data_IF_398566209840
#
_entry.id   IF_398566209840
#
_cell.length_a   1.000
_cell.length_b   1.000
_cell.length_c   1.000
_cell.angle_alpha   90.00
_cell.angle_beta   90.00
_cell.angle_gamma   90.00
#
_symmetry.space_group_name_H-M   'P 1'
#
loop_
_entity.id
_entity.type
_entity.pdbx_description
1 polymer ?
#
# COMPACT_ATOMS: atom_id res chain seq x y z
N UNK A 1 17.62 -13.68 33.32
CA UNK A 1 17.84 -13.51 31.12
C UNK A 1 17.18 -12.28 31.16
N UNK A 2 17.75 -11.58 30.46
CA UNK A 2 17.17 -9.82 29.82
C UNK A 2 16.27 -10.10 28.74
N UNK A 3 15.29 -9.87 29.06
CA UNK A 3 14.14 -10.01 27.38
C UNK A 3 14.42 -9.72 26.42
N UNK A 4 14.27 -10.45 25.81
CA UNK A 4 14.64 -10.27 23.97
C UNK A 4 13.16 -10.82 23.11
N UNK A 5 13.33 -9.33 22.34
CA UNK A 5 12.24 -9.06 21.64
C UNK A 5 12.79 -9.45 20.60
N UNK A 6 12.24 -10.37 19.69
CA UNK A 6 12.02 -10.81 18.13
C UNK A 6 11.22 -9.54 17.39
N UNK A 7 12.05 -9.36 15.74
CA UNK A 7 11.03 -8.72 15.13
C UNK A 7 10.91 -9.24 13.77
N UNK A 8 10.67 -9.41 13.42
CA UNK A 8 10.49 -10.66 11.62
C UNK A 8 9.81 -9.53 10.92
N UNK A 9 10.67 -9.02 9.88
CA UNK A 9 9.91 -8.06 8.73
C UNK A 9 11.14 -6.22 9.26
N UNK A 10 11.64 -5.74 7.73
CA UNK A 10 12.12 -4.38 8.22
C UNK A 10 11.30 -3.30 7.33
N UNK A 11 9.69 -3.96 7.55
CA UNK A 11 8.78 -3.08 7.41
C UNK A 11 8.73 -1.52 8.22
N UNK A 12 7.84 -0.60 7.88
CA UNK A 12 7.78 0.75 8.83
C UNK A 12 7.28 0.35 10.02
N UNK A 13 6.16 -1.17 9.94
CA UNK A 13 5.75 -1.63 11.02
C UNK A 13 6.86 -1.62 11.98
N UNK A 14 7.68 -2.63 11.61
CA UNK A 14 8.83 -3.43 12.56
C UNK A 14 9.60 -1.48 12.91
N UNK A 15 9.85 -0.89 12.03
CA UNK A 15 10.39 0.65 12.54
C UNK A 15 9.97 0.97 13.60
N UNK A 16 8.60 1.27 13.14
CA UNK A 16 8.02 2.29 14.10
C UNK A 16 7.62 1.55 15.89
N UNK A 17 7.44 -0.52 15.21
CA UNK A 17 7.53 -1.03 16.96
C UNK A 17 8.97 -0.16 17.87
N UNK A 18 9.95 -0.35 17.04
CA UNK A 18 11.31 -0.34 17.84
C UNK A 18 11.14 0.80 18.27
N UNK A 19 10.61 2.26 17.93
CA UNK A 19 10.71 3.52 18.14
C UNK A 19 9.69 3.59 19.68
N UNK A 20 8.84 3.01 19.51
CA UNK A 20 7.67 2.76 20.71
C UNK A 20 8.38 1.71 21.70
N UNK A 21 8.91 1.07 21.52
CA UNK A 21 9.74 -0.18 22.51
C UNK A 21 11.04 0.97 23.11
N UNK A 22 11.29 1.88 22.37
CA UNK A 22 12.45 2.86 22.73
C UNK A 22 12.43 3.60 23.36
N UNK A 23 10.99 4.45 23.76
CA UNK A 23 10.30 5.36 24.13
C UNK A 23 10.13 4.94 25.66
N UNK A 24 9.89 3.65 25.69
CA UNK A 24 9.70 2.97 27.37
C UNK A 24 10.46 2.12 27.35
N UNK A 25 11.53 1.03 27.01
CA UNK A 25 12.75 1.16 27.35
C UNK A 25 13.71 0.91 26.76
N UNK A 26 14.70 1.48 27.17
CA UNK A 26 16.07 1.34 26.18
C UNK A 26 16.94 0.28 26.57
N UNK A 27 16.60 -0.63 27.45
CA UNK A 27 17.35 -1.61 27.81
C UNK A 27 17.59 -2.84 26.85
N UNK A 28 15.77 -3.11 27.06
CA UNK A 28 15.73 -4.51 26.18
C UNK A 28 16.11 -5.19 24.77
N UNK A 29 16.59 -5.93 24.53
CA UNK A 29 17.57 -6.20 23.62
C UNK A 29 16.17 -6.44 22.47
N UNK A 30 17.03 -6.34 21.24
CA UNK A 30 16.30 -5.95 20.21
C UNK A 30 16.44 -6.86 19.03
N UNK A 31 16.37 -7.70 18.42
CA UNK A 31 16.54 -7.69 17.11
C UNK A 31 15.50 -7.85 16.15
N UNK A 32 16.27 -7.42 14.63
CA UNK A 32 15.69 -6.81 13.61
C UNK A 32 15.85 -7.99 12.70
N UNK A 33 15.05 -8.68 11.97
CA UNK A 33 15.26 -9.82 11.05
C UNK A 33 14.39 -9.57 9.52
N UNK A 34 14.99 -9.51 8.67
CA UNK A 34 14.99 -9.39 7.66
C UNK A 34 15.64 -9.36 6.37
N UNK A 35 14.86 -10.37 5.33
CA UNK A 35 15.61 -10.91 3.75
C UNK A 35 16.51 -10.15 2.77
N UNK A 36 15.72 -8.35 2.89
CA UNK A 36 16.56 -8.12 2.14
C UNK A 36 18.15 -7.30 2.83
N UNK A 37 19.13 -7.46 2.09
CA UNK A 37 20.39 -7.03 2.47
C UNK A 37 20.25 -5.68 2.55
N UNK A 38 19.68 -4.64 3.06
CA UNK A 38 19.80 -2.75 3.44
C UNK A 38 18.84 -2.46 4.24
N UNK A 39 19.16 -1.37 4.65
CA UNK A 39 18.27 -1.27 5.91
C UNK A 39 17.07 -1.08 5.73
N UNK A 40 15.52 -0.97 6.99
CA UNK A 40 14.31 -0.53 6.73
C UNK A 40 14.25 0.88 5.91
N UNK A 41 13.58 0.62 5.15
CA UNK A 41 13.53 2.03 3.87
C UNK A 41 11.94 2.11 3.55
N UNK A 42 11.66 3.68 3.04
CA UNK A 42 10.39 4.23 2.48
C UNK A 42 9.89 3.56 1.50
N UNK A 43 9.10 2.20 1.39
CA UNK A 43 8.83 0.92 0.48
C UNK A 43 8.08 2.48 -0.75
N UNK A 44 7.18 3.44 -0.24
CA UNK A 44 6.27 3.99 -0.95
C UNK A 44 6.87 5.06 -2.48
N UNK A 45 8.44 5.00 -1.90
CA UNK A 45 9.32 5.51 -3.14
C UNK A 45 9.72 4.85 -3.96
N UNK A 46 9.51 3.41 -3.93
CA UNK A 46 9.88 2.82 -5.13
C UNK A 46 9.18 2.72 -6.30
N UNK A 47 8.29 3.10 -6.44
CA UNK A 47 7.52 3.47 -7.87
C UNK A 47 7.87 5.34 -8.21
N UNK A 48 7.86 5.75 -7.05
CA UNK A 48 8.10 7.27 -7.56
C UNK A 48 9.41 7.67 -7.92
N UNK A 49 10.60 6.76 -7.84
CA UNK A 49 11.83 6.99 -7.75
C UNK A 49 12.47 5.52 -8.89
N UNK A 50 11.59 5.15 -9.57
CA UNK A 50 12.00 4.00 -10.59
C UNK A 50 13.05 4.09 -11.38
N UNK A 51 13.30 5.38 -11.91
CA UNK A 51 14.32 5.78 -12.83
C UNK A 51 15.53 7.09 -11.96
N UNK A 52 15.58 6.86 -11.20
CA UNK A 52 16.33 7.97 -10.18
C UNK A 52 17.51 7.20 -9.79
N UNK A 53 18.67 7.21 -9.83
CA UNK A 53 19.83 6.43 -8.88
C UNK A 53 19.25 6.61 -7.48
N UNK A 54 19.30 5.41 -7.03
CA UNK A 54 17.89 4.94 -5.68
C UNK A 54 19.52 4.42 -5.11
N UNK A 55 20.01 5.39 -4.46
CA UNK A 55 20.51 4.52 -3.34
C UNK A 55 20.04 4.56 -2.33
N UNK A 56 20.11 2.91 -1.66
CA UNK A 56 19.45 2.37 -0.56
C UNK A 56 19.46 2.97 0.57
N UNK A 57 20.77 3.76 0.88
CA UNK A 57 20.89 5.11 2.13
C UNK A 57 20.15 5.96 2.04
N UNK A 58 20.05 6.51 0.54
CA UNK A 58 19.06 7.68 0.71
C UNK A 58 17.64 7.62 0.99
N UNK A 59 17.02 6.29 0.85
CA UNK A 59 15.71 5.71 0.99
C UNK A 59 15.32 5.29 2.45
N UNK A 60 16.39 5.27 3.24
CA UNK A 60 16.47 4.04 4.14
C UNK A 60 15.94 4.63 5.43
N UNK A 61 14.82 4.22 6.70
CA UNK A 61 14.25 5.04 7.21
C UNK A 61 14.86 5.78 8.60
N UNK A 62 16.02 5.24 8.76
CA UNK A 62 17.22 5.35 9.67
C UNK A 62 18.56 4.75 8.83
N UNK A 63 19.88 5.76 9.46
CA UNK A 63 21.27 4.85 9.11
C UNK A 63 21.52 3.84 10.19
N UNK A 64 22.51 3.33 10.07
CA UNK A 64 22.82 2.36 10.48
C UNK A 64 23.18 2.94 12.60
N UNK A 65 23.75 3.77 12.59
CA UNK A 65 24.36 4.71 13.68
C UNK A 65 22.48 4.98 14.16
N UNK A 66 21.70 4.33 14.10
CA UNK A 66 20.51 4.44 14.26
C UNK A 66 20.23 3.69 15.07
N UNK A 67 20.53 2.22 14.51
CA UNK A 67 20.15 1.45 15.01
C UNK A 67 21.03 1.05 16.32
N UNK A 68 22.67 1.45 16.23
CA UNK A 68 23.10 0.77 16.68
C UNK A 68 23.52 1.91 18.15
N UNK A 69 22.74 2.99 17.67
CA UNK A 69 22.48 3.78 19.13
C UNK A 69 21.20 3.27 20.38
N UNK A 70 20.32 2.84 19.21
CA UNK A 70 19.40 2.05 19.97
C UNK A 70 19.10 0.95 20.27
N UNK A 71 20.44 0.25 20.41
CA UNK A 71 20.84 -0.87 20.64
C UNK A 71 20.25 -2.43 20.24
N UNK A 72 19.65 -1.99 18.49
CA UNK A 72 19.42 -3.02 17.93
C UNK A 72 20.24 -4.10 17.02
N UNK A 73 19.73 -5.30 17.24
CA UNK A 73 20.95 -5.84 16.52
C UNK A 73 20.20 -6.26 15.35
N UNK A 74 20.76 -6.21 14.08
CA UNK A 74 20.41 -6.12 12.77
C UNK A 74 20.69 -7.57 12.17
N UNK A 75 19.53 -8.23 11.31
CA UNK A 75 20.43 -9.57 10.83
C UNK A 75 19.63 -8.89 9.16
N UNK A 76 20.36 -8.43 8.45
CA UNK A 76 20.17 -8.13 7.36
C UNK A 76 20.47 -9.36 6.34
N UNK A 77 19.37 -9.46 5.16
CA UNK A 77 19.04 -10.61 4.13
C UNK A 77 19.52 -11.67 4.79
N UNK A 78 18.58 -11.91 5.88
CA UNK A 78 18.16 -13.33 6.56
C UNK A 78 16.61 -13.93 7.11
N UNK A 79 16.44 -14.61 6.59
CA UNK A 79 15.21 -14.99 6.38
C UNK A 79 14.74 -16.12 7.45
N UNK A 80 13.05 -15.86 8.10
CA UNK A 80 12.85 -15.99 9.32
C UNK A 80 11.88 -17.82 8.37
N UNK A 81 12.76 -18.98 8.69
CA UNK A 81 11.97 -19.69 7.93
C UNK A 81 11.06 -20.67 8.62
N UNK A 82 11.19 -20.56 10.08
CA UNK A 82 10.18 -21.31 10.70
C UNK A 82 9.77 -20.69 12.14
N UNK A 83 8.98 -20.35 12.86
CA UNK A 83 8.83 -20.42 14.19
C UNK A 83 8.43 -21.62 15.05
N UNK A 84 8.64 -21.92 16.08
CA UNK A 84 8.36 -22.97 17.26
C UNK A 84 7.88 -21.98 18.80
N UNK A 85 6.54 -22.28 18.69
CA UNK A 85 5.87 -21.42 19.28
C UNK A 85 5.84 -21.81 21.16
N UNK A 86 6.16 -23.65 20.88
CA UNK A 86 6.43 -24.02 22.66
C UNK A 86 7.58 -23.69 23.10
N UNK A 87 9.24 -23.39 22.03
CA UNK A 87 10.21 -23.54 22.77
C UNK A 87 10.64 -22.02 22.83
N UNK A 88 9.20 -21.07 22.04
CA UNK A 88 9.56 -19.87 21.88
C UNK A 88 11.12 -19.34 20.89
N UNK A 89 11.34 -19.79 19.88
CA UNK A 89 12.60 -19.60 19.13
C UNK A 89 12.18 -19.53 17.63
N UNK A 90 13.17 -18.70 16.64
CA UNK A 90 12.66 -19.10 15.52
C UNK A 90 13.85 -19.44 14.74
N UNK A 91 13.84 -19.95 13.72
CA UNK A 91 14.87 -20.15 12.37
C UNK A 91 15.34 -19.72 11.82
N UNK A 92 16.59 -19.54 11.58
CA UNK A 92 16.76 -18.60 10.33
C UNK A 92 17.56 -19.26 9.02
N UNK A 93 17.55 -19.11 7.60
CA UNK A 93 17.81 -20.01 6.48
C UNK A 93 19.41 -20.34 6.36
N UNK A 94 20.28 -19.56 7.49
CA UNK A 94 21.61 -20.06 7.28
C UNK A 94 21.54 -21.03 8.73
N UNK A 95 20.70 -21.83 9.29
CA UNK A 95 20.46 -22.68 9.88
C UNK A 95 20.95 -22.61 11.80
N UNK A 96 20.77 -20.81 11.70
CA UNK A 96 20.98 -20.76 13.21
C UNK A 96 19.32 -20.28 13.77
N UNK A 97 19.45 -20.19 14.98
CA UNK A 97 18.29 -19.97 15.90
C UNK A 97 18.01 -18.98 17.13
N UNK A 98 17.28 -18.42 17.38
CA UNK A 98 17.33 -17.25 17.97
C UNK A 98 16.25 -17.58 19.33
N UNK A 99 16.44 -17.65 20.24
CA UNK A 99 15.18 -17.33 21.61
C UNK A 99 15.06 -15.87 21.42
N UNK A 100 13.15 -16.01 22.10
CA UNK A 100 12.63 -14.86 22.11
C UNK A 100 11.42 -14.65 23.82
N UNK A 101 11.39 -13.60 24.38
CA UNK A 101 11.00 -13.91 25.11
C UNK A 101 9.49 -12.88 24.91
N UNK A 102 9.61 -12.31 23.59
CA UNK A 102 8.13 -11.92 22.71
C UNK A 102 8.41 -11.46 21.16
N UNK A 103 7.49 -12.00 20.29
CA UNK A 103 8.00 -12.07 19.05
C UNK A 103 6.73 -10.98 18.54
N UNK A 104 7.28 -10.15 17.50
CA UNK A 104 6.02 -9.41 16.66
C UNK A 104 6.84 -9.95 14.97
N UNK A 105 5.42 -10.35 14.23
CA UNK A 105 5.42 -10.60 13.00
C UNK A 105 5.06 -9.55 12.30
N UNK A 106 6.02 -8.97 11.60
CA UNK A 106 5.44 -7.32 10.94
C UNK A 106 6.36 -7.61 9.31
N UNK A 107 6.32 -9.25 9.06
CA UNK A 107 6.94 -9.37 7.27
C UNK A 107 5.98 -8.97 6.34
N UNK A 108 5.12 -8.04 7.12
CA UNK A 108 3.97 -7.82 5.58
C UNK A 108 3.42 -8.66 4.53
N UNK A 109 3.36 -8.12 3.53
CA UNK A 109 2.74 -9.04 2.22
C UNK A 109 3.85 -9.38 1.17
N UNK A 110 3.05 -9.51 -0.05
CA UNK A 110 3.48 -10.05 -1.30
C UNK A 110 2.42 -9.23 -2.05
N UNK A 111 2.71 -9.07 -3.23
CA UNK A 111 2.11 -8.55 -4.39
C UNK A 111 0.98 -9.82 -4.65
N UNK A 112 0.13 -10.01 -5.14
CA UNK A 112 -0.49 -10.76 -5.07
C UNK A 112 -0.13 -11.59 -7.16
N UNK A 113 0.07 -12.51 -7.16
CA UNK A 113 0.77 -13.21 -8.30
C UNK A 113 -0.45 -13.40 -9.38
N UNK A 114 -0.98 -13.00 -10.03
CA UNK A 114 -2.38 -13.84 -10.61
C UNK A 114 -2.20 -14.52 -11.71
N UNK A 115 -2.86 -16.03 -11.31
CA UNK A 115 -3.41 -17.05 -11.90
C UNK A 115 -3.14 -16.97 -13.51
N UNK A 116 -2.65 -16.48 -13.92
CA UNK A 116 -2.84 -15.68 -15.89
C UNK A 116 -1.11 -16.92 -16.53
N UNK A 117 -1.74 -17.18 -17.43
CA UNK A 117 -0.63 -18.36 -18.11
C UNK A 117 0.62 -17.25 -19.02
N UNK A 118 1.54 -17.54 -18.68
CA UNK A 118 2.91 -16.49 -18.94
C UNK A 118 3.08 -15.75 -18.03
N UNK A 119 2.85 -15.62 -16.59
CA UNK A 119 2.91 -14.47 -15.24
C UNK A 119 4.55 -14.67 -15.08
N UNK A 120 5.65 -16.08 -15.20
CA UNK A 120 6.66 -16.13 -15.10
C UNK A 120 7.87 -15.99 -16.15
N UNK A 121 7.27 -15.37 -17.19
CA UNK A 121 7.99 -15.02 -18.19
C UNK A 121 9.76 -13.97 -17.94
N UNK A 122 10.30 -13.83 -18.67
CA UNK A 122 11.51 -12.72 -18.54
C UNK A 122 10.60 -11.64 -19.05
N UNK A 123 10.83 -10.74 -18.43
CA UNK A 123 10.36 -9.20 -18.70
C UNK A 123 9.27 -9.15 -18.03
N UNK A 124 8.28 -10.03 -17.05
CA UNK A 124 6.91 -9.81 -16.16
C UNK A 124 7.88 -9.70 -15.13
N UNK A 125 7.50 -8.40 -14.65
CA UNK A 125 7.67 -8.05 -13.05
C UNK A 125 6.52 -7.36 -12.23
N UNK A 126 6.65 -7.14 -10.76
CA UNK A 126 6.13 -6.15 -10.21
C UNK A 126 6.70 -5.44 -8.83
N UNK A 127 5.88 -4.88 -8.51
CA UNK A 127 7.32 -3.55 -7.57
C UNK A 127 6.57 -4.24 -5.93
N UNK A 128 7.45 -4.34 -5.36
CA UNK A 128 7.19 -4.93 -3.93
C UNK A 128 8.92 -4.45 -2.94
N UNK A 129 9.84 -5.11 -3.85
CA UNK A 129 11.25 -5.03 -3.26
C UNK A 129 11.89 -3.81 -3.58
N UNK A 130 13.02 -3.54 -3.38
CA UNK A 130 14.03 -3.12 -3.91
C UNK A 130 14.74 -3.42 -5.39
N UNK A 131 15.08 -5.03 -4.81
CA UNK A 131 15.54 -5.48 -6.27
C UNK A 131 14.55 -5.63 -7.54
N UNK A 132 13.23 -5.31 -6.89
CA UNK A 132 12.22 -5.47 -8.36
C UNK A 132 12.83 -4.29 -9.62
N UNK A 133 12.77 -3.21 -8.54
CA UNK A 133 12.84 -1.96 -9.18
C UNK A 133 14.76 -1.87 -9.93
N UNK A 134 15.32 -2.56 -9.25
CA UNK A 134 16.55 -3.03 -10.05
C UNK A 134 16.81 -3.16 -11.05
N UNK A 135 15.87 -4.56 -10.88
CA UNK A 135 15.60 -5.80 -12.19
C UNK A 135 14.68 -5.05 -13.76
N UNK A 136 14.20 -3.88 -13.01
CA UNK A 136 12.88 -3.25 -13.87
C UNK A 136 13.88 -2.10 -14.51
N UNK A 137 15.07 -1.68 -13.91
CA UNK A 137 15.46 -0.70 -14.35
C UNK A 137 16.55 -1.50 -15.15
N UNK A 138 17.43 -2.66 -14.66
CA UNK A 138 18.22 -2.92 -15.74
C UNK A 138 17.82 -3.93 -17.04
N UNK A 139 15.99 -4.12 -17.31
CA UNK A 139 15.47 -4.55 -18.73
C UNK A 139 14.90 -3.10 -19.25
N UNK A 140 14.87 -1.88 -18.55
CA UNK A 140 14.00 -0.87 -19.44
C UNK A 140 14.30 -0.44 -20.84
N UNK A 141 15.94 0.04 -20.90
CA UNK A 141 16.50 1.06 -21.72
C UNK A 141 16.16 0.32 -23.44
N UNK A 142 16.34 -0.60 -23.41
CA UNK A 142 15.58 -1.29 -24.59
C UNK A 142 13.78 -1.33 -25.07
N UNK A 143 13.37 -1.07 -23.96
CA UNK A 143 12.04 -1.79 -24.25
C UNK A 143 11.72 -0.17 -24.45
N UNK A 144 10.41 -0.07 -25.47
CA UNK A 144 9.21 0.49 -25.94
C UNK A 144 7.81 1.04 -25.36
N UNK A 145 7.20 0.01 -25.45
CA UNK A 145 5.72 -0.49 -24.82
C UNK A 145 5.86 -1.37 -23.54
N UNK A 146 5.99 -1.20 -22.65
CA UNK A 146 5.32 -1.46 -21.55
C UNK A 146 3.75 -1.20 -21.19
N UNK A 147 3.21 -2.35 -20.65
CA UNK A 147 1.97 -3.33 -20.12
C UNK A 147 1.78 -2.98 -18.81
N UNK A 148 0.76 -2.35 -18.34
CA UNK A 148 0.65 -2.38 -16.98
C UNK A 148 -0.75 -3.15 -16.65
N UNK A 149 -0.58 -4.22 -15.58
CA UNK A 149 -1.95 -5.12 -15.58
C UNK A 149 -2.44 -4.65 -14.14
N UNK A 150 -3.79 -3.61 -13.71
CA UNK A 150 -4.04 -2.81 -13.04
C UNK A 150 -4.37 -1.64 -13.15
N UNK A 151 -5.21 -0.79 -12.53
CA UNK A 151 -5.42 0.67 -12.93
C UNK A 151 -5.56 1.40 -11.30
N UNK A 152 -4.76 0.45 -10.23
CA UNK A 152 -4.90 1.21 -9.13
C UNK A 152 -3.51 2.23 -9.29
N UNK A 153 -3.45 2.75 -7.93
CA UNK A 153 -2.27 3.69 -7.20
C UNK A 153 -0.49 3.05 -7.57
N UNK A 154 -0.41 2.17 -7.45
CA UNK A 154 0.32 1.64 -7.43
C UNK A 154 1.50 1.70 -9.03
N UNK A 155 0.28 0.90 -9.78
CA UNK A 155 0.46 0.91 -11.12
C UNK A 155 0.47 1.98 -11.99
N UNK A 156 -0.12 3.24 -11.52
CA UNK A 156 -0.01 4.46 -12.04
C UNK A 156 0.89 4.92 -11.75
N UNK A 157 1.41 5.19 -10.47
CA UNK A 157 2.46 5.55 -10.28
C UNK A 157 3.95 5.18 -11.08
N UNK A 158 3.99 3.46 -11.44
CA UNK A 158 4.92 3.31 -11.86
C UNK A 158 4.88 3.72 -13.50
N UNK A 159 3.48 3.55 -14.24
CA UNK A 159 3.31 3.88 -15.36
C UNK A 159 3.63 5.69 -15.46
N UNK A 160 3.39 6.60 -14.68
CA UNK A 160 3.92 7.42 -14.98
C UNK A 160 5.00 7.83 -15.27
N UNK A 161 5.93 6.84 -14.20
CA UNK A 161 7.84 7.12 -14.50
C UNK A 161 8.18 6.51 -15.64
N UNK A 162 7.06 5.85 -16.40
CA UNK A 162 7.57 4.92 -17.81
C UNK A 162 6.90 6.47 -18.65
N UNK A 163 6.24 6.71 -18.65
CA UNK A 163 5.66 7.88 -19.41
C UNK A 163 7.10 9.32 -19.68
N UNK A 164 7.41 9.33 -18.62
CA UNK A 164 7.94 10.32 -18.08
C UNK A 164 9.54 10.68 -18.93
N UNK A 165 9.84 9.17 -19.36
CA UNK A 165 10.98 8.21 -20.01
C UNK A 165 10.49 8.31 -21.63
N UNK A 166 9.80 9.12 -21.86
CA UNK A 166 9.41 8.72 -23.40
C UNK A 166 8.73 7.41 -23.71
N UNK A 167 8.11 6.67 -22.73
CA UNK A 167 7.69 5.07 -23.15
C UNK A 167 6.24 4.86 -23.13
N UNK A 168 6.05 4.18 -23.96
CA UNK A 168 4.56 3.91 -24.49
C UNK A 168 4.37 3.32 -23.41
N UNK A 169 3.24 3.63 -23.31
CA UNK A 169 2.30 2.78 -22.10
C UNK A 169 0.95 2.57 -22.44
N UNK A 170 0.75 1.06 -21.51
CA UNK A 170 -0.54 0.62 -21.82
C UNK A 170 -0.91 -0.13 -20.62
N UNK A 171 -2.15 0.66 -19.86
CA UNK A 171 -2.96 0.00 -18.20
C UNK A 171 -4.40 -1.02 -18.85
N UNK A 172 -4.18 -2.32 -18.44
CA UNK A 172 -5.40 -2.65 -18.88
C UNK A 172 -5.61 -2.90 -17.43
N UNK A 173 -6.65 -2.62 -17.15
CA UNK A 173 -8.07 -2.34 -15.95
C UNK A 173 -9.16 -3.14 -15.87
N UNK A 174 -9.04 -4.11 -15.31
CA UNK A 174 -10.31 -5.18 -15.10
C UNK A 174 -11.63 -4.29 -14.73
N UNK A 175 -12.13 -3.68 -14.00
CA UNK A 175 -13.12 -2.73 -13.06
C UNK A 175 -13.51 -1.56 -14.89
N UNK A 176 -14.43 -1.30 -14.25
CA UNK A 176 -14.68 -0.16 -15.14
C UNK A 176 -14.16 1.34 -15.60
N UNK A 177 -13.53 1.18 -14.43
CA UNK A 177 -12.88 2.52 -14.23
C UNK A 177 -11.21 2.74 -13.31
N UNK A 178 -10.39 3.34 -13.84
CA UNK A 178 -8.97 3.70 -12.70
C UNK A 178 -9.27 3.87 -11.17
N UNK A 179 -9.20 3.43 -9.92
CA UNK A 179 -8.51 3.70 -8.84
C UNK A 179 -10.43 3.69 -8.48
N UNK A 180 -11.18 2.46 -8.52
CA UNK A 180 -12.45 2.84 -8.15
C UNK A 180 -13.14 2.74 -6.91
N UNK A 181 -11.74 2.02 -5.90
CA UNK A 181 -11.96 2.50 -4.54
C UNK A 181 -11.71 3.55 -3.56
N UNK A 182 -11.11 4.25 -4.81
CA UNK A 182 -11.00 5.52 -4.61
C UNK A 182 -11.39 6.96 -4.73
N UNK A 183 -11.74 6.40 -5.93
CA UNK A 183 -12.67 7.49 -7.08
C UNK A 183 -14.22 7.10 -6.82
N UNK A 184 -14.87 8.40 -7.33
CA UNK A 184 -16.05 8.25 -7.95
C UNK A 184 -15.82 8.11 -9.68
N UNK A 185 -16.59 8.02 -10.10
CA UNK A 185 -16.93 8.24 -11.67
C UNK A 185 -15.91 9.42 -12.27
N UNK A 186 -16.85 10.35 -11.51
CA UNK A 186 -16.08 11.68 -12.08
C UNK A 186 -15.03 11.65 -11.85
N UNK A 187 -14.43 11.65 -10.68
CA UNK A 187 -12.66 12.22 -10.73
C UNK A 187 -12.24 10.89 -11.27
N UNK A 188 -12.49 9.88 -11.50
CA UNK A 188 -11.88 8.99 -12.36
C UNK A 188 -12.13 9.05 -14.01
N UNK A 189 -12.95 9.90 -14.21
CA UNK A 189 -12.92 10.53 -15.45
C UNK A 189 -11.76 11.46 -15.88
N UNK A 190 -11.62 12.38 -14.67
CA UNK A 190 -10.39 13.49 -14.67
C UNK A 190 -9.45 12.42 -14.91
N UNK A 191 -8.97 11.76 -14.31
CA UNK A 191 -7.90 10.90 -14.13
C UNK A 191 -7.53 9.92 -15.40
N UNK A 192 -8.24 9.79 -16.22
CA UNK A 192 -8.62 8.69 -17.14
C UNK A 192 -7.99 9.58 -18.48
N UNK A 193 -8.90 11.16 -18.57
CA UNK A 193 -7.93 11.69 -19.50
C UNK A 193 -6.81 12.28 -18.93
N UNK A 194 -6.43 12.88 -18.15
CA UNK A 194 -4.87 13.47 -17.53
C UNK A 194 -4.13 12.15 -18.16
N UNK A 195 -4.50 10.67 -17.80
CA UNK A 195 -3.70 9.71 -17.98
C UNK A 195 -3.61 9.65 -19.75
N UNK A 196 -4.63 9.65 -20.78
CA UNK A 196 -4.53 9.13 -21.81
C UNK A 196 -4.16 10.78 -22.76
N UNK A 197 -3.96 11.69 -22.02
CA UNK A 197 -3.28 12.64 -22.61
C UNK A 197 -1.95 12.15 -22.97
N UNK A 198 -1.24 11.84 -22.03
CA UNK A 198 -0.08 11.69 -22.20
C UNK A 198 0.37 9.86 -23.58
N UNK A 199 1.50 9.50 -23.58
CA UNK A 199 1.82 8.05 -24.28
C UNK A 199 1.15 6.63 -23.80
N UNK A 200 0.04 6.93 -23.69
CA UNK A 200 -0.63 5.88 -22.46
C UNK A 200 -2.07 5.73 -23.20
N UNK A 201 -2.29 4.19 -23.26
CA UNK A 201 -3.79 3.66 -23.89
C UNK A 201 -4.50 2.86 -22.53
N UNK A 202 -5.26 2.95 -22.29
CA UNK A 202 -6.05 2.50 -20.79
C UNK A 202 -6.80 2.06 -21.64
N UNK A 203 -7.34 0.91 -21.17
CA UNK A 203 -8.32 -0.49 -21.74
C UNK A 203 -8.84 -0.65 -20.41
N UNK A 204 -10.57 -0.27 -19.90
CA UNK A 204 -10.78 -0.29 -19.09
C UNK A 204 -12.05 -1.66 -19.67
N UNK A 205 -12.40 -1.87 -18.10
CA UNK A 205 -13.45 -3.35 -18.08
C UNK A 205 -13.20 -4.26 -18.92
N UNK A 206 -11.36 -4.69 -19.22
CA UNK A 206 -10.64 -5.40 -19.96
C UNK A 206 -10.15 -6.58 -19.12
N UNK A 207 -9.88 -7.88 -19.59
CA UNK A 207 -9.49 -8.93 -18.67
C UNK A 207 -8.38 -9.54 -19.29
N UNK A 208 -6.71 -9.53 -18.66
CA UNK A 208 -6.06 -10.02 -19.35
C UNK A 208 -5.63 -11.98 -18.93
N UNK A 209 -6.06 -12.52 -20.29
CA UNK A 209 -6.48 -13.89 -20.27
C UNK A 209 -4.82 -15.00 -20.18
N UNK A 210 -3.63 -14.31 -21.50
CA UNK A 210 -2.41 -15.08 -21.57
C UNK A 210 -1.19 -13.20 -21.47
N UNK A 211 0.02 -14.29 -20.85
CA UNK A 211 1.02 -13.06 -21.39
C UNK A 211 1.94 -14.03 -22.48
N UNK A 212 2.44 -13.94 -23.35
CA UNK A 212 2.43 -14.77 -24.69
C UNK A 212 4.09 -14.32 -25.11
N UNK A 213 4.42 -15.32 -25.59
CA UNK A 213 6.21 -14.88 -26.33
C UNK A 213 6.66 -16.43 -26.06
N UNK A 214 7.84 -16.99 -26.58
CA UNK A 214 8.62 -17.98 -26.18
C UNK A 214 9.26 -17.23 -24.61
N UNK A 215 10.39 -17.19 -24.48
CA UNK A 215 11.06 -17.01 -22.66
C UNK A 215 10.44 -15.94 -22.08
N UNK A 216 10.84 -14.45 -22.99
CA UNK A 216 10.04 -13.64 -23.04
C UNK A 216 8.80 -12.51 -23.47
N UNK A 217 8.14 -12.04 -22.82
CA UNK A 217 7.11 -11.62 -22.91
C UNK A 217 7.37 -10.54 -24.50
N UNK A 218 6.31 -10.81 -25.80
CA UNK A 218 6.30 -10.15 -26.45
C UNK A 218 4.98 -9.75 -26.90
N UNK A 219 3.65 -10.31 -26.01
CA UNK A 219 2.52 -9.53 -25.81
C UNK A 219 1.62 -10.37 -25.01
N UNK A 220 0.42 -9.50 -24.86
CA UNK A 220 -0.70 -9.68 -24.08
C UNK A 220 -1.75 -10.29 -24.81
N UNK A 221 -2.75 -11.28 -24.43
CA UNK A 221 -3.73 -11.44 -24.74
C UNK A 221 -4.97 -11.19 -23.85
N UNK A 222 -5.70 -10.09 -24.31
CA UNK A 222 -6.85 -9.28 -23.57
C UNK A 222 -8.15 -9.59 -24.23
N UNK A 223 -9.01 -9.60 -23.08
CA UNK A 223 -10.69 -10.05 -23.14
C UNK A 223 -11.02 -8.32 -22.93
N UNK A 224 -12.10 -8.01 -23.54
CA UNK A 224 -13.07 -7.05 -23.22
C UNK A 224 -14.45 -7.78 -22.48
N UNK A 225 -14.43 -7.11 -21.39
CA UNK A 225 -15.86 -7.89 -20.21
C UNK A 225 -16.87 -6.82 -21.11
N UNK A 226 -17.45 -6.16 -21.42
CA UNK A 226 -18.51 -5.19 -21.87
C UNK A 226 -19.19 -5.87 -23.28
N UNK A 227 -18.23 -6.71 -23.98
CA UNK A 227 -18.91 -6.72 -25.84
C UNK A 227 -20.37 -7.90 -24.88
N UNK A 228 -21.59 -7.17 -25.70
CA UNK A 228 -22.60 -8.33 -25.72
C UNK A 228 -22.62 -9.61 -26.29
N UNK A 229 -21.38 -9.58 -27.32
CA UNK A 229 -21.35 -10.59 -28.70
C UNK A 229 -20.89 -12.00 -27.44
N UNK A 230 -21.36 -13.26 -27.60
CA UNK A 230 -21.48 -14.12 -26.71
C UNK A 230 -20.08 -14.93 -26.57
N UNK A 231 -18.76 -13.81 -27.80
CA UNK A 231 -17.59 -14.16 -27.77
C UNK A 231 -16.94 -13.19 -27.93
N UNK A 232 -16.23 -12.66 -26.91
CA UNK A 232 -15.67 -11.14 -26.96
C UNK A 232 -14.53 -11.68 -27.37
N UNK A 233 -13.97 -11.02 -28.68
CA UNK A 233 -12.84 -11.65 -28.99
C UNK A 233 -11.48 -11.15 -28.79
N UNK A 234 -11.15 -11.89 -28.81
CA UNK A 234 -9.64 -11.54 -27.60
C UNK A 234 -8.67 -10.67 -28.36
N UNK A 235 -7.79 -9.78 -28.37
CA UNK A 235 -7.45 -9.12 -28.71
C UNK A 235 -5.82 -9.02 -28.23
N UNK A 236 -4.76 -9.33 -29.41
CA UNK A 236 -3.43 -9.93 -28.64
C UNK A 236 -2.68 -8.01 -28.85
N UNK A 237 -1.91 -7.76 -27.82
CA UNK A 237 -1.22 -6.62 -27.48
C UNK A 237 0.05 -6.43 -27.45
N UNK A 238 0.97 -6.01 -28.57
CA UNK A 238 2.37 -6.28 -28.46
C UNK A 238 3.03 -5.33 -27.23
N UNK A 239 3.97 -6.00 -26.57
CA UNK A 239 4.61 -5.10 -25.46
C UNK A 239 5.86 -5.92 -25.04
N UNK A 240 6.86 -5.24 -24.84
CA UNK A 240 8.41 -5.79 -24.24
C UNK A 240 8.38 -5.86 -23.07
N UNK A 241 7.48 -4.93 -22.30
CA UNK A 241 7.94 -5.40 -20.90
C UNK A 241 6.28 -5.89 -20.06
N UNK A 242 5.56 -6.34 -19.26
CA UNK A 242 4.59 -6.32 -18.43
C UNK A 242 4.73 -6.00 -16.85
N UNK A 243 3.97 -5.01 -16.34
CA UNK A 243 4.07 -4.78 -14.79
C UNK A 243 2.62 -5.04 -14.54
N UNK A 244 2.56 -6.07 -13.49
CA UNK A 244 1.51 -6.51 -12.64
C UNK A 244 1.35 -5.80 -11.30
N UNK A 245 0.08 -5.48 -11.11
CA UNK A 245 -0.50 -4.87 -9.52
C UNK A 245 -1.46 -4.73 -9.78
N UNK A 246 -1.93 -6.08 -8.61
CA UNK A 246 -3.84 -6.56 -8.71
C UNK A 246 -3.56 -6.99 -7.50
N UNK A 247 -3.10 -6.42 -6.23
CA UNK A 247 -3.69 -6.82 -5.09
C UNK A 247 -2.21 -7.33 -3.91
N UNK A 248 -2.27 -7.54 -2.91
CA UNK A 248 -1.44 -7.70 -2.00
C UNK A 248 -1.84 -9.66 -1.31
N UNK A 249 -0.77 -9.89 -0.66
CA UNK A 249 -1.27 -11.03 0.29
C UNK A 249 -0.59 -11.17 1.22
N UNK A 250 -0.93 -10.99 2.08
CA UNK A 250 -0.25 -11.21 4.12
C UNK A 250 0.70 -12.49 3.71
N UNK A 251 1.83 -12.52 4.49
CA UNK A 251 3.07 -13.34 4.39
C UNK A 251 2.53 -14.70 5.36
N UNK A 252 1.57 -15.08 5.77
CA UNK A 252 0.84 -15.98 6.89
C UNK A 252 1.78 -17.05 7.02
N UNK A 253 2.53 -17.21 5.72
CA UNK A 253 3.34 -19.00 5.57
C UNK A 253 4.25 -19.15 6.91
N UNK A 254 4.70 -18.29 7.56
CA UNK A 254 5.68 -18.37 8.24
C UNK A 254 5.00 -18.65 9.54
N UNK A 255 3.62 -18.91 9.97
CA UNK A 255 2.86 -19.20 11.21
C UNK A 255 2.16 -21.11 10.71
N UNK A 256 2.70 -21.13 9.16
CA UNK A 256 2.39 -22.98 9.41
C UNK A 256 2.99 -23.93 9.97
N UNK A 257 2.39 -24.87 10.54
CA UNK A 257 2.88 -25.47 11.87
C UNK A 257 2.74 -24.83 13.12
N UNK A 258 2.49 -23.28 12.94
CA UNK A 258 1.84 -23.28 14.45
C UNK A 258 0.78 -22.55 15.20
N UNK A 259 0.24 -22.60 16.43
CA UNK A 259 -1.04 -22.36 16.72
C UNK A 259 -1.08 -20.88 16.84
N UNK A 260 -0.85 -19.77 16.13
CA UNK A 260 -0.97 -18.75 15.69
C UNK A 260 -1.95 -18.56 14.91
N UNK A 261 -3.62 -17.98 15.09
CA UNK A 261 -4.64 -17.94 14.40
C UNK A 261 -4.71 -17.07 13.37
N UNK A 262 -5.00 -17.35 12.12
CA UNK A 262 -4.98 -17.08 10.81
C UNK A 262 -6.49 -17.26 10.25
N UNK A 263 -6.43 -16.19 9.18
CA UNK A 263 -7.52 -16.29 8.40
C UNK A 263 -6.97 -15.40 6.63
N UNK A 264 -7.52 -14.21 6.64
CA UNK A 264 -6.86 -13.32 5.46
C UNK A 264 -5.07 -13.07 5.73
N UNK A 265 -4.77 -12.65 7.22
CA UNK A 265 -3.81 -12.19 7.98
C UNK A 265 -3.92 -13.20 9.09
N UNK A 266 -2.93 -12.68 10.34
CA UNK A 266 -2.76 -13.23 11.52
C UNK A 266 -3.77 -12.34 12.05
N UNK A 267 -4.58 -12.99 12.52
CA UNK A 267 -5.92 -11.99 13.44
C UNK A 267 -5.10 -11.99 14.56
N UNK A 268 -5.48 -10.87 15.14
CA UNK A 268 -5.04 -9.70 16.10
C UNK A 268 -6.06 -9.16 16.89
N UNK A 269 -6.04 -8.76 18.22
CA UNK A 269 -6.80 -7.76 19.08
C UNK A 269 -6.58 -6.30 18.75
N UNK A 270 -7.11 -5.26 19.23
CA UNK A 270 -6.76 -3.69 19.54
C UNK A 270 -5.72 -3.53 20.13
N UNK A 271 -5.25 -4.67 20.94
CA UNK A 271 -3.57 -4.09 21.24
C UNK A 271 -2.75 -4.56 20.25
N UNK A 272 -2.79 -5.05 19.34
CA UNK A 272 -2.13 -6.34 18.04
C UNK A 272 -1.27 -7.20 18.26
N UNK A 273 -2.33 -7.86 19.53
CA UNK A 273 -1.53 -9.65 20.45
C UNK A 273 -2.65 -10.40 19.23
N UNK A 274 -1.38 -11.41 18.92
CA UNK A 274 -2.42 -12.67 18.51
C UNK A 274 -3.08 -13.41 19.47
N UNK A 275 -3.29 -14.71 19.53
CA UNK A 275 -3.89 -15.86 20.56
C UNK A 275 -3.02 -15.67 21.36
N UNK A 276 -1.90 -16.27 20.80
CA UNK A 276 -0.92 -16.39 22.08
C UNK A 276 -0.14 -15.42 22.45
N UNK A 277 -0.38 -14.92 24.07
CA UNK A 277 0.52 -13.52 24.72
C UNK A 277 1.36 -12.90 24.73
N UNK A 278 2.38 -13.95 23.95
CA UNK A 278 4.15 -13.42 24.03
C UNK A 278 4.03 -13.21 22.22
N UNK A 279 3.30 -12.86 21.39
CA UNK A 279 3.19 -13.01 19.89
C UNK A 279 2.45 -12.42 19.19
N UNK A 280 2.63 -11.09 18.50
CA UNK A 280 2.53 -9.94 18.55
C UNK A 280 2.25 -9.77 16.81
N UNK A 281 1.11 -8.81 16.14
CA UNK A 281 1.56 -8.50 14.82
C UNK A 281 1.36 -7.62 14.16
N UNK A 282 1.81 -6.78 13.17
CA UNK A 282 2.06 -5.24 12.61
C UNK A 282 2.37 -5.06 11.36
N UNK A 283 1.28 -4.38 10.41
CA UNK A 283 1.48 -4.01 9.15
C UNK A 283 0.81 -4.49 8.68
N UNK A 284 0.92 -5.32 7.22
CA UNK A 284 0.40 -5.65 5.96
C UNK A 284 0.03 -7.61 6.38
N UNK A 285 0.36 -7.89 7.33
CA UNK A 285 0.11 -9.17 7.68
C UNK A 285 -0.95 -9.64 8.32
N UNK A 286 -1.26 -8.35 9.10
CA UNK A 286 -2.23 -8.61 10.40
C UNK A 286 -4.02 -8.69 9.59
N UNK A 287 -4.60 -9.35 10.39
CA UNK A 287 -6.05 -9.44 9.73
C UNK A 287 -6.94 -8.82 11.32
N UNK A 288 -7.33 -7.55 11.31
CA UNK A 288 -7.87 -6.64 12.41
C UNK A 288 -9.41 -5.84 12.20
N UNK A 289 -10.65 -6.88 12.84
CA UNK A 289 -11.22 -6.51 12.80
C UNK A 289 -12.04 -7.15 11.17
N UNK A 290 -11.89 -8.74 10.78
CA UNK A 290 -11.95 -8.72 9.32
C UNK A 290 -11.03 -8.53 8.35
N UNK A 291 -10.69 -7.44 8.47
CA UNK A 291 -9.70 -6.27 7.36
C UNK A 291 -8.09 -6.85 7.10
N UNK A 292 -7.46 -6.57 6.23
CA UNK A 292 -6.38 -6.55 5.91
C UNK A 292 -6.11 -5.40 5.89
N UNK A 293 -4.90 -4.01 6.31
CA UNK A 293 -4.89 -2.90 5.96
C UNK A 293 -4.64 -2.47 4.81
N UNK A 294 -3.19 -3.06 4.34
CA UNK A 294 -2.67 -2.65 3.47
C UNK A 294 -1.87 -1.29 2.62
N UNK A 295 -2.34 -0.57 3.64
CA UNK A 295 -1.30 0.89 3.86
C UNK A 295 -0.38 1.27 4.82
N UNK A 296 0.30 2.11 4.39
CA UNK A 296 1.16 2.74 4.83
C UNK A 296 1.22 3.18 6.49
N UNK A 297 0.08 4.29 6.61
CA UNK A 297 -0.37 4.61 7.64
C UNK A 297 -1.25 3.56 8.33
N UNK A 298 -1.38 2.74 8.19
CA UNK A 298 -1.93 1.53 9.17
C UNK A 298 -1.05 0.72 9.85
N UNK A 299 0.09 0.80 8.93
CA UNK A 299 1.12 -0.31 8.88
C UNK A 299 1.85 0.59 10.50
N UNK A 300 1.82 1.92 9.91
CA UNK A 300 2.87 2.42 11.11
C UNK A 300 2.08 2.75 12.45
N UNK A 301 0.83 3.00 12.67
CA UNK A 301 0.03 2.80 13.56
C UNK A 301 -0.18 1.61 14.91
N UNK A 302 -0.37 0.50 13.79
CA UNK A 302 -0.35 -1.51 14.04
C UNK A 302 1.14 -0.88 15.03
N UNK A 303 2.18 -0.57 14.39
CA UNK A 303 3.38 -1.13 14.25
C UNK A 303 3.72 -0.22 15.79
N UNK A 304 3.01 0.76 16.04
CA UNK A 304 3.52 1.95 17.51
C UNK A 304 2.40 1.20 18.51
N UNK A 305 1.39 0.93 18.05
CA UNK A 305 0.54 -0.09 19.00
C UNK A 305 1.37 -1.08 19.80
N UNK A 306 1.89 -1.98 18.96
CA UNK A 306 2.64 -3.57 19.18
C UNK A 306 3.85 -3.61 19.69
N UNK A 307 4.64 -2.12 19.54
CA UNK A 307 5.56 -1.62 19.70
C UNK A 307 5.67 -1.41 21.66
N UNK A 308 4.28 -0.65 21.93
CA UNK A 308 4.23 -0.33 23.26
C UNK A 308 3.55 -1.25 24.40
N UNK A 309 2.54 -2.02 23.75
CA UNK A 309 2.56 -3.46 24.37
C UNK A 309 3.36 -4.39 24.46
N UNK A 310 4.28 -4.72 23.43
CA UNK A 310 5.62 -5.63 23.75
C UNK A 310 6.52 -5.41 24.66
N UNK A 311 6.17 -4.28 25.36
CA UNK A 311 7.40 -3.56 26.65
C UNK A 311 5.92 -3.02 27.66
N UNK A 312 4.69 -3.54 28.28
CA UNK A 312 3.87 -3.52 28.68
C UNK A 312 3.17 -2.16 29.08
N UNK A 313 3.57 -1.34 27.98
CA UNK A 313 2.38 -0.71 28.37
C UNK A 313 1.33 -0.40 27.53
N UNK A 314 0.28 -0.56 28.01
CA UNK A 314 -1.16 -0.56 27.90
C UNK A 314 -1.85 0.40 26.36
N UNK A 315 -2.15 0.05 25.01
CA UNK A 315 -2.30 1.08 24.19
C UNK A 315 -3.08 0.00 23.25
N UNK A 316 -4.39 0.87 23.06
CA UNK A 316 -5.28 0.17 21.70
C UNK A 316 -5.42 0.81 20.65
N UNK A 317 -5.18 -0.20 19.69
CA UNK A 317 -5.44 0.20 18.02
C UNK A 317 -7.34 0.56 18.06
N UNK A 318 -7.21 2.08 17.77
CA UNK A 318 -8.60 2.32 17.45
C UNK A 318 -8.91 2.34 15.85
N UNK A 319 -8.08 1.84 15.05
CA UNK A 319 -8.17 2.17 13.52
C UNK A 319 -7.57 3.59 12.78
N UNK A 320 -7.18 3.15 11.83
CA UNK A 320 -7.02 4.64 10.90
C UNK A 320 -7.76 4.68 9.28
N UNK A 321 -8.38 5.79 9.37
CA UNK A 321 -9.46 6.07 8.26
C UNK A 321 -8.13 5.81 7.09
N UNK A 322 -8.25 5.01 6.08
CA UNK A 322 -7.62 5.36 5.02
C UNK A 322 -7.81 6.26 3.88
N UNK A 323 -6.36 6.95 4.14
CA UNK A 323 -6.05 8.32 3.28
C UNK A 323 -5.05 7.77 1.85
N UNK A 324 -5.50 7.84 0.85
CA UNK A 324 -4.78 7.52 -0.46
C UNK A 324 -4.72 9.01 -1.12
N UNK A 325 -3.21 9.40 -1.48
CA UNK A 325 -2.55 10.32 -1.98
C UNK A 325 -1.56 9.87 -3.69
N UNK A 326 -2.21 10.52 -4.70
CA UNK A 326 -1.21 10.56 -5.23
C UNK A 326 -1.04 11.56 -6.39
N UNK A 327 0.24 11.83 -6.64
CA UNK A 327 1.20 12.97 -7.36
C UNK A 327 1.27 12.32 -8.96
N UNK A 328 0.68 11.85 -9.68
CA UNK A 328 1.54 11.54 -11.52
C UNK A 328 0.54 11.88 -12.22
N UNK A 329 0.49 12.09 -13.70
CA UNK A 329 0.10 12.74 -14.83
C UNK A 329 -0.17 14.26 -14.77
N UNK A 330 0.70 15.01 -13.58
CA UNK A 330 0.21 16.22 -13.42
C UNK A 330 -0.85 16.45 -12.86
N UNK A 331 -1.30 15.58 -12.32
CA UNK A 331 -2.50 15.67 -11.16
C UNK A 331 -1.91 15.35 -9.48
N UNK A 332 -2.78 16.18 -8.86
CA UNK A 332 -2.55 15.70 -7.36
C UNK A 332 -4.14 15.04 -7.20
N UNK A 333 -4.31 13.69 -6.39
CA UNK A 333 -5.37 13.23 -6.32
C UNK A 333 -5.34 13.07 -4.79
N UNK A 334 -6.33 13.31 -4.01
CA UNK A 334 -6.66 13.25 -2.43
C UNK A 334 -8.27 12.65 -2.10
N UNK A 335 -8.02 11.51 -1.91
CA UNK A 335 -9.25 10.64 -1.18
C UNK A 335 -9.41 10.10 0.39
N UNK A 336 -9.81 10.30 1.17
CA UNK A 336 -10.44 9.77 2.62
C UNK A 336 -11.92 9.34 2.76
N UNK A 337 -11.66 8.49 3.80
CA UNK A 337 -12.98 7.69 4.29
C UNK A 337 -14.07 7.29 3.34
N UNK A 338 -15.04 7.23 3.78
CA UNK A 338 -16.27 6.81 2.81
C UNK A 338 -16.77 7.74 1.77
N UNK A 339 -16.46 7.30 0.29
CA UNK A 339 -16.65 8.07 -0.67
C UNK A 339 -18.08 7.46 -2.12
N UNK A 340 -18.92 6.53 -1.24
CA UNK A 340 -19.87 6.02 -1.47
C UNK A 340 -21.07 7.00 -1.14
N UNK A 341 -21.51 7.15 -2.30
CA UNK A 341 -22.68 7.84 -2.44
C UNK A 341 -24.23 7.20 -1.67
N UNK A 342 -24.58 6.20 -1.60
CA UNK A 342 -25.27 5.23 -0.85
C UNK A 342 -25.21 4.98 0.93
N UNK A 343 -23.96 5.46 0.98
CA UNK A 343 -23.45 5.86 2.68
C UNK A 343 -23.59 7.30 3.05
N UNK A 344 -23.87 8.28 2.38
CA UNK A 344 -24.14 9.89 2.36
C UNK A 344 -25.29 10.30 2.71
N UNK A 345 -25.46 10.69 3.06
CA UNK A 345 -26.94 11.91 3.21
C UNK A 345 -27.15 12.76 2.77
N UNK A 346 -25.51 13.56 2.36
CA UNK A 346 -25.23 14.87 1.63
C UNK A 346 -23.99 14.55 0.89
N UNK A 347 -23.85 15.33 -0.25
CA UNK A 347 -23.29 15.20 -0.81
C UNK A 347 -22.55 17.31 -1.12
N UNK A 348 -21.74 17.74 -0.98
CA UNK A 348 -21.10 18.82 -1.73
C UNK A 348 -20.51 18.53 -3.10
N UNK A 349 -20.17 19.41 -4.00
CA UNK A 349 -19.12 19.28 -5.36
C UNK A 349 -19.17 20.35 -5.63
N UNK A 350 -17.79 20.81 -6.21
CA UNK A 350 -16.99 21.41 -6.88
C UNK A 350 -16.31 20.84 -7.92
N UNK A 351 -17.21 21.11 -9.18
CA UNK A 351 -16.37 20.78 -10.86
C UNK A 351 -16.62 21.61 -11.30
N UNK A 352 -15.28 22.66 -11.81
CA UNK A 352 -15.72 23.44 -12.76
C UNK A 352 -15.38 23.10 -14.05
N UNK A 353 -14.87 21.43 -14.41
CA UNK A 353 -15.69 21.30 -15.73
C UNK A 353 -14.31 21.02 -16.45
N UNK A 354 -13.24 21.27 -15.66
CA UNK A 354 -12.11 22.24 -16.32
C UNK A 354 -10.89 20.43 -16.73
N UNK A 355 -11.80 19.67 -16.06
CA UNK A 355 -10.41 18.13 -15.95
C UNK A 355 -9.47 18.33 -14.96
N UNK A 356 -8.92 19.12 -14.32
CA UNK A 356 -8.24 19.42 -13.90
C UNK A 356 -7.82 19.59 -11.97
N UNK A 357 -9.47 20.11 -12.15
CA UNK A 357 -9.89 20.85 -10.31
C UNK A 357 -11.42 19.84 -9.88
N UNK A 358 -11.65 19.09 -9.15
CA UNK A 358 -12.67 18.65 -8.55
C UNK A 358 -12.31 18.01 -7.13
N UNK A 359 -13.93 18.93 -6.19
CA UNK A 359 -13.75 18.15 -4.97
C UNK A 359 -15.31 17.82 -4.50
N UNK A 360 -15.31 17.01 -3.94
CA UNK A 360 -16.49 16.55 -3.52
C UNK A 360 -16.31 15.96 -2.00
N UNK A 361 -17.40 16.04 -1.27
CA UNK A 361 -17.30 16.29 0.43
C UNK A 361 -18.67 15.17 0.37
N UNK A 362 -18.26 14.15 1.70
CA UNK A 362 -19.26 13.38 1.32
C UNK A 362 -19.84 13.35 3.16
N UNK A 363 -21.22 13.72 3.47
CA UNK A 363 -21.53 13.55 4.50
C UNK A 363 -22.59 12.76 4.96
N UNK A 364 -22.92 12.38 6.38
CA UNK A 364 -23.26 11.72 7.37
C UNK A 364 -24.32 12.13 8.36
N UNK A 365 -25.22 12.74 8.08
CA UNK A 365 -25.85 13.67 9.36
C UNK A 365 -25.42 14.54 9.53
N UNK A 366 -24.69 14.78 10.63
CA UNK A 366 -23.80 16.91 10.56
C UNK A 366 -22.34 16.33 10.39
N UNK A 367 -21.64 14.91 9.87
CA UNK A 367 -20.10 14.75 10.07
C UNK A 367 -20.11 14.72 8.75
N UNK A 368 -18.49 15.11 8.29
CA UNK A 368 -17.55 14.75 6.90
C UNK A 368 -17.57 13.31 7.00
N UNK A 369 -17.98 12.38 6.34
CA UNK A 369 -17.67 10.81 6.47
C UNK A 369 -16.47 10.80 5.28
N UNK A 370 -16.09 11.45 4.71
CA UNK A 370 -15.33 11.41 3.20
C UNK A 370 -15.32 12.22 2.20
N UNK A 371 -13.91 12.19 1.60
CA UNK A 371 -13.70 13.14 0.65
C UNK A 371 -12.90 12.88 -0.24
N UNK A 372 -13.15 13.34 -1.60
CA UNK A 372 -12.16 13.17 -3.15
C UNK A 372 -11.99 14.51 -3.36
N UNK A 373 -10.46 14.86 -3.38
CA UNK A 373 -9.83 15.94 -3.92
C UNK A 373 -8.99 15.91 -5.10
N UNK A 374 -9.34 16.25 -6.43
CA UNK A 374 -8.25 16.70 -7.27
C UNK A 374 -7.92 18.37 -7.74
N UNK A 375 -6.92 18.53 -7.75
CA UNK A 375 -5.68 19.47 -7.76
C UNK A 375 -5.52 20.47 -6.74
N UNK A 376 -6.24 21.31 -6.32
CA UNK A 376 -5.80 22.19 -4.85
C UNK A 376 -6.23 21.47 -3.49
N UNK A 377 -4.47 20.62 -2.97
CA UNK A 377 -4.28 20.23 -1.90
C UNK A 377 -4.22 20.79 -0.44
N UNK A 378 -4.46 21.86 -0.65
CA UNK A 378 -4.44 22.85 0.66
C UNK A 378 -5.09 22.74 1.75
N UNK A 379 -6.36 22.31 1.36
CA UNK A 379 -7.30 21.92 2.67
C UNK A 379 -7.39 20.04 2.64
N UNK A 380 -6.64 19.47 2.18
CA UNK A 380 -6.34 18.13 2.43
C UNK A 380 -6.19 17.51 4.01
N UNK A 381 -5.46 18.43 4.85
CA UNK A 381 -5.15 18.39 6.26
C UNK A 381 -6.49 18.44 7.28
N UNK A 382 -6.79 19.81 6.37
CA UNK A 382 -8.36 20.24 7.07
C UNK A 382 -9.45 18.87 7.27
N UNK A 383 -9.68 18.47 6.01
CA UNK A 383 -10.43 17.60 5.89
C UNK A 383 -10.27 16.53 6.11
N UNK A 384 -8.62 15.91 6.49
CA UNK A 384 -8.43 14.57 7.07
C UNK A 384 -8.80 14.68 8.86
N UNK A 385 -8.89 16.26 9.42
CA UNK A 385 -9.07 16.43 10.46
C UNK A 385 -10.65 15.89 10.90
N UNK A 386 -11.43 16.85 10.15
CA UNK A 386 -12.69 16.54 10.31
C UNK A 386 -13.13 15.08 10.26
N UNK A 387 -12.70 14.71 8.87
CA UNK A 387 -13.27 13.35 8.83
C UNK A 387 -12.67 12.20 9.89
N UNK A 388 -11.08 12.44 10.43
CA UNK A 388 -11.11 11.51 11.55
C UNK A 388 -11.57 11.84 12.74
N UNK A 389 -11.69 13.04 13.30
CA UNK A 389 -12.31 13.22 14.75
C UNK A 389 -13.95 13.05 14.56
N UNK A 390 -14.96 13.39 13.51
CA UNK A 390 -16.07 13.00 13.36
C UNK A 390 -16.20 14.64 13.65
N UNK A 391 -15.84 15.48 13.42
CA UNK A 391 -16.48 16.63 13.94
C UNK A 391 -17.61 17.14 13.58
N UNK A 392 -18.69 17.39 14.74
CA UNK A 392 -20.28 17.92 13.95
C UNK A 392 -20.04 19.31 13.46
N UNK A 393 -20.77 19.66 12.57
CA UNK A 393 -20.84 20.42 11.89
C UNK A 393 -22.28 21.16 11.65
N UNK A 394 -22.85 20.65 13.22
CA UNK A 394 -24.66 20.92 12.79
C UNK A 394 -25.24 22.73 12.17
N UNK A 395 -23.68 23.52 13.17
CA UNK A 395 -24.13 24.69 13.14
C UNK A 395 -24.24 25.66 11.78
N UNK A 396 -23.54 24.79 10.80
CA UNK A 396 -23.58 25.35 9.21
C UNK A 396 -24.73 24.55 8.32
N UNK A 397 -25.06 25.78 7.42
CA UNK A 397 -26.47 25.16 6.92
C UNK A 397 -25.85 24.59 5.42
N UNK A 398 -25.36 23.64 5.14
CA UNK A 398 -25.24 22.92 4.18
C UNK A 398 -26.08 22.65 2.95
N UNK A 399 -27.39 23.20 2.93
CA UNK A 399 -28.14 23.31 1.57
C UNK A 399 -27.75 25.03 0.82
N UNK A 400 -27.14 25.49 0.97
CA UNK A 400 -26.92 26.67 0.52
C UNK A 400 -25.65 27.11 0.54
N UNK A 401 -24.39 26.47 0.63
CA UNK A 401 -23.37 26.59 1.09
C UNK A 401 -22.20 25.74 -0.15
N UNK A 402 -21.27 26.70 -1.00
CA UNK A 402 -20.22 26.06 -1.60
C UNK A 402 -19.69 25.68 -0.82
N UNK A 403 -18.52 24.37 -1.76
CA UNK A 403 -17.28 23.84 -1.12
C UNK A 403 -16.30 24.71 -0.89
N UNK A 404 -16.09 25.42 -1.13
CA UNK A 404 -14.74 26.33 -0.85
C UNK A 404 -15.42 27.55 0.42
N UNK A 405 -16.63 28.13 0.53
CA UNK A 405 -17.23 28.55 1.52
C UNK A 405 -17.31 27.70 2.87
N UNK A 406 -17.43 26.39 2.37
CA UNK A 406 -17.45 25.41 3.81
C UNK A 406 -15.92 24.86 3.99
N UNK A 407 -15.14 25.21 3.57
CA UNK A 407 -13.79 24.92 3.76
C UNK A 407 -13.22 26.17 4.55
N UNK A 408 -13.64 27.28 4.35
CA UNK A 408 -13.22 28.67 5.08
C UNK A 408 -14.15 28.63 6.86
N UNK A 409 -15.28 28.27 6.33
CA UNK A 409 -15.89 27.90 7.12
C UNK A 409 -14.98 27.06 8.55
N UNK A 410 -15.10 25.84 7.66
CA UNK A 410 -14.03 24.83 8.70
C UNK A 410 -12.99 25.16 9.47
N UNK A 411 -11.92 26.25 8.40
CA UNK A 411 -10.70 26.79 9.17
C UNK A 411 -11.26 27.25 10.29
N UNK A 412 -12.28 28.34 10.65
CA UNK A 412 -12.36 28.99 11.72
C UNK A 412 -13.05 28.30 12.81
N UNK A 413 -13.08 26.94 12.76
CA UNK A 413 -14.17 25.67 13.73
C UNK A 413 -12.20 25.40 14.17
#
# INVERSE_FOLDING_TARGET
>A
MTPEIIIIGGGVAAFNAIKSIREIDSDVIVHLIQNEPIYPYYRTRLTKSLFEDLDPDRISLQKKEWYDKNNVNLHLGKEVIGIDTEKNTVSLDDGSCLKYSKLLLANGASNFKPNIEGVNKENVFTIRKFEDIQAIKSKSDDKQTILHIGGGIQNLEAAWAFCSHDKKVIIVEFMDRLMPRQLDTRASEILFKAVTSYNTKVLLSTEVISITGDDKVNAVTTRNRNSSESISAEQSIACDMVIYSVGIRPNIKICDNTSIQISKGVIVDDHMRTNLDNIYAAGDITEYDGRVGGLWPIAIEQGKTSGYNLVGKDVSYTGILPVTTMNAFNLNIFSIGTIDEGSATLTLIDDPGDNNSYKRIFFKNNTIIGAIVIGDTKHNNLLKKFVTDKSDISGLDLSNISVNELLEHLKAM
#
